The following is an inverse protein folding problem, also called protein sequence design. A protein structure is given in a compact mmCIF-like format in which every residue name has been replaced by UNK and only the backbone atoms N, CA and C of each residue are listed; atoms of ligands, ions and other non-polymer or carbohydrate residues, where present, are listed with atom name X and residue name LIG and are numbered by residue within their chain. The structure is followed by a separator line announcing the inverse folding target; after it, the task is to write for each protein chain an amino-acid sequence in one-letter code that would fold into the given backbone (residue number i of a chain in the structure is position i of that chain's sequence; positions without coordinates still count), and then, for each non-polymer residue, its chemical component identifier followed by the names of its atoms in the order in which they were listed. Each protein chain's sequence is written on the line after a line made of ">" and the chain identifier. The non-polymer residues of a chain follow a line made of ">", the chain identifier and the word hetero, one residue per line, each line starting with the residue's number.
data_IF_106840232264
#
_entry.id   IF_106840232264
#
_cell.length_a   1.000
_cell.length_b   1.000
_cell.length_c   1.000
_cell.angle_alpha   90.00
_cell.angle_beta   90.00
_cell.angle_gamma   90.00
#
_symmetry.space_group_name_H-M   'P 1'
#
loop_
_entity.id
_entity.type
_entity.pdbx_description
1 polymer ?
#
# COMPACT_ATOMS: atom_id res chain seq x y z
N UNK A 1 0.54 -14.10 -8.50
CA UNK A 1 0.53 -15.26 -8.78
C UNK A 1 0.37 -15.31 -10.01
N UNK A 2 -0.72 -15.19 -10.79
CA UNK A 2 -1.20 -15.65 -11.75
C UNK A 2 0.64 -14.95 -13.51
N UNK A 3 1.22 -13.98 -12.42
CA UNK A 3 2.21 -13.84 -13.49
C UNK A 3 3.65 -14.96 -13.38
N UNK A 4 3.23 -15.56 -12.17
CA UNK A 4 4.69 -16.79 -12.31
C UNK A 4 3.48 -17.90 -11.90
N UNK A 5 3.10 -18.73 -12.65
CA UNK A 5 2.73 -20.02 -12.67
C UNK A 5 2.91 -20.85 -11.62
N UNK A 6 4.12 -21.19 -11.81
CA UNK A 6 5.32 -21.89 -10.50
C UNK A 6 5.62 -21.36 -9.31
N UNK A 7 4.55 -20.37 -8.57
CA UNK A 7 5.39 -19.76 -7.54
C UNK A 7 4.99 -20.50 -6.43
N UNK A 8 6.62 -20.66 -5.96
CA UNK A 8 6.50 -21.11 -4.17
C UNK A 8 6.91 -19.69 -3.36
N UNK A 9 6.10 -19.50 -2.78
CA UNK A 9 6.67 -17.94 -1.99
C UNK A 9 5.74 -17.59 -0.83
N UNK A 10 6.56 -16.73 -0.13
CA UNK A 10 6.20 -16.08 1.23
C UNK A 10 6.01 -14.84 1.15
N UNK A 11 4.75 -14.17 1.68
CA UNK A 11 4.16 -12.65 1.16
C UNK A 11 4.01 -12.40 3.06
N UNK A 12 5.02 -11.59 3.16
CA UNK A 12 5.78 -11.18 4.26
C UNK A 12 4.20 -9.52 4.63
N UNK A 13 3.69 -9.56 5.31
CA UNK A 13 2.82 -8.38 5.79
C UNK A 13 3.17 -7.95 7.11
N UNK A 14 3.15 -6.59 7.66
CA UNK A 14 3.10 -6.22 9.18
C UNK A 14 2.21 -6.33 10.16
N UNK A 15 1.32 -6.44 9.81
CA UNK A 15 0.05 -6.87 10.52
C UNK A 15 -0.33 -8.16 10.82
N UNK A 16 -1.05 -8.90 11.82
CA UNK A 16 -1.83 -10.31 11.65
C UNK A 16 -3.09 -10.00 11.08
N UNK A 17 -3.74 -8.76 10.95
CA UNK A 17 -5.04 -8.52 10.12
C UNK A 17 -4.80 -8.65 8.55
N UNK A 18 -3.80 -7.68 8.15
CA UNK A 18 -3.37 -7.86 6.89
C UNK A 18 -2.61 -8.81 6.25
N UNK A 19 -2.10 -9.84 7.37
CA UNK A 19 -1.94 -11.26 6.94
C UNK A 19 -2.99 -11.92 6.77
N UNK A 20 -4.21 -11.95 7.16
CA UNK A 20 -5.36 -13.05 7.28
C UNK A 20 -6.22 -12.25 5.97
N UNK A 21 -6.13 -10.76 6.05
CA UNK A 21 -7.14 -10.02 4.84
C UNK A 21 -6.54 -10.80 3.14
N UNK A 22 -5.04 -11.16 3.67
CA UNK A 22 -4.76 -11.31 2.25
C UNK A 22 -4.94 -12.31 1.99
N UNK A 23 -4.79 -13.74 3.00
CA UNK A 23 -4.88 -14.61 2.50
C UNK A 23 -6.45 -15.05 2.13
N UNK A 24 -7.19 -14.73 2.95
CA UNK A 24 -8.44 -14.36 2.75
C UNK A 24 -9.04 -13.84 0.91
N UNK A 25 -8.41 -12.85 0.73
CA UNK A 25 -8.60 -12.33 -0.71
C UNK A 25 -7.79 -13.71 -1.77
N UNK A 26 -6.64 -14.15 -1.30
CA UNK A 26 -6.29 -14.87 -2.42
C UNK A 26 -6.89 -16.57 -2.26
N UNK A 27 -7.53 -16.59 -1.05
CA UNK A 27 -8.40 -18.09 -1.29
C UNK A 27 -9.49 -17.56 -2.09
N UNK A 28 -10.33 -16.60 -1.79
CA UNK A 28 -11.46 -16.24 -2.74
C UNK A 28 -11.26 -16.35 -4.29
N UNK A 29 -9.92 -15.72 -4.77
CA UNK A 29 -9.51 -15.72 -6.02
C UNK A 29 -9.06 -16.88 -6.29
N UNK A 30 -9.05 -18.02 -5.99
CA UNK A 30 -9.23 -19.27 -5.99
C UNK A 30 -7.48 -19.90 -5.78
N UNK A 31 -6.54 -19.23 -5.18
CA UNK A 31 -5.42 -19.64 -4.96
C UNK A 31 -5.01 -20.10 -3.80
N UNK A 32 -4.43 -21.37 -3.66
CA UNK A 32 -3.85 -22.04 -2.45
C UNK A 32 -3.05 -21.07 -1.60
N UNK A 33 -3.47 -20.77 -0.69
CA UNK A 33 -2.87 -19.77 0.38
C UNK A 33 -3.12 -19.69 1.85
N UNK A 34 -2.62 -19.85 2.54
CA UNK A 34 -2.63 -20.20 3.88
C UNK A 34 -2.16 -18.63 4.89
N UNK A 35 -2.62 -18.27 5.92
CA UNK A 35 -2.10 -17.53 7.05
C UNK A 35 -1.35 -17.81 7.75
N UNK A 36 -0.31 -17.03 8.47
CA UNK A 36 0.80 -17.55 9.11
C UNK A 36 0.57 -16.24 10.47
N UNK A 37 -0.05 -16.29 11.64
CA UNK A 37 0.20 -14.97 12.42
C UNK A 37 0.28 -15.48 13.58
N UNK A 38 0.70 -14.42 15.14
CA UNK A 38 0.50 -14.68 16.31
C UNK A 38 -0.79 -15.42 16.92
N UNK A 39 -1.94 -15.12 16.10
CA UNK A 39 -3.44 -15.72 16.67
C UNK A 39 -3.67 -17.05 16.96
N UNK A 40 -2.86 -17.52 15.76
CA UNK A 40 -3.01 -19.50 15.72
C UNK A 40 -2.72 -20.25 16.42
N UNK A 41 -3.10 -20.69 17.18
CA UNK A 41 -2.49 -21.91 18.40
C UNK A 41 -1.05 -22.74 17.11
N UNK A 42 -0.28 -23.54 18.07
CA UNK A 42 0.99 -23.77 17.98
C UNK A 42 0.46 -24.97 16.93
N UNK A 43 -0.38 -25.44 17.50
CA UNK A 43 -0.49 -26.98 16.34
C UNK A 43 -1.17 -26.76 14.92
N UNK A 44 -2.03 -25.42 14.95
CA UNK A 44 -2.33 -24.83 13.58
C UNK A 44 -1.37 -24.11 13.06
N UNK A 45 -0.44 -24.06 13.50
CA UNK A 45 0.81 -23.24 13.08
C UNK A 45 1.45 -23.93 12.72
N UNK A 46 1.52 -25.50 13.34
CA UNK A 46 2.57 -26.56 12.82
C UNK A 46 1.77 -27.57 11.44
N UNK A 47 0.82 -27.51 11.47
CA UNK A 47 -0.45 -27.60 10.05
C UNK A 47 -0.08 -27.23 9.20
N UNK A 48 -0.31 -26.04 9.02
CA UNK A 48 0.43 -24.97 8.19
C UNK A 48 1.51 -24.85 7.13
N UNK A 49 2.66 -25.03 8.56
CA UNK A 49 3.87 -25.07 7.88
C UNK A 49 4.27 -26.55 7.45
N UNK A 50 3.62 -27.43 7.51
CA UNK A 50 3.73 -28.89 6.71
C UNK A 50 2.45 -28.87 5.35
N UNK A 51 1.83 -28.01 5.24
CA UNK A 51 1.51 -28.11 4.16
C UNK A 51 2.10 -27.29 3.22
N UNK A 52 2.67 -26.17 3.64
CA UNK A 52 3.70 -25.40 2.76
C UNK A 52 4.97 -26.06 2.63
N UNK A 53 5.40 -26.72 3.58
CA UNK A 53 6.75 -27.63 3.32
C UNK A 53 6.55 -28.62 2.28
N UNK A 54 5.26 -28.96 2.32
CA UNK A 54 4.75 -30.34 1.49
C UNK A 54 4.63 -29.78 0.15
N UNK A 55 4.01 -28.24 0.02
CA UNK A 55 3.70 -27.76 -1.30
C UNK A 55 2.69 -27.40 -1.32
N UNK A 56 1.89 -28.23 -0.34
CA UNK A 56 0.59 -28.28 -0.82
C UNK A 56 -0.20 -26.78 -0.98
N UNK A 57 0.01 -26.19 -0.04
CA UNK A 57 -0.19 -24.78 -0.42
C UNK A 57 1.43 -23.94 -0.90
N UNK A 58 1.15 -23.57 -1.78
CA UNK A 58 2.51 -22.75 -2.63
C UNK A 58 2.52 -21.12 -2.20
N UNK A 59 1.47 -21.00 -1.24
CA UNK A 59 1.31 -19.34 -1.05
C UNK A 59 1.28 -19.23 0.74
N UNK A 60 2.47 -18.83 1.04
CA UNK A 60 2.15 -18.43 2.71
C UNK A 60 2.34 -17.05 2.77
N UNK A 61 0.81 -16.31 3.69
CA UNK A 61 0.99 -14.97 3.84
C UNK A 61 1.09 -14.90 5.15
N UNK A 62 2.38 -14.71 6.06
CA UNK A 62 3.43 -14.31 7.36
C UNK A 62 3.29 -12.87 7.92
N UNK A 63 3.52 -12.95 9.04
CA UNK A 63 4.18 -11.55 9.71
C UNK A 63 5.40 -12.19 10.16
N UNK A 64 6.61 -11.46 10.24
CA UNK A 64 7.88 -11.76 10.55
C UNK A 64 7.85 -12.23 12.06
N UNK A 65 6.94 -12.26 12.66
CA UNK A 65 7.49 -12.83 14.04
C UNK A 65 6.56 -14.41 14.12
N UNK A 66 6.08 -14.56 12.96
CA UNK A 66 5.40 -15.64 13.11
C UNK A 66 5.96 -16.63 11.98
N UNK A 67 7.34 -16.14 11.17
CA UNK A 67 7.63 -16.04 10.09
C UNK A 67 9.25 -16.68 10.49
N UNK A 68 9.34 -16.57 12.48
CA UNK A 68 11.09 -16.57 12.70
C UNK A 68 10.96 -17.80 12.37
N UNK A 69 12.27 -18.74 12.62
CA UNK A 69 12.42 -20.34 12.66
C UNK A 69 12.10 -20.77 11.57
N UNK A 70 11.09 -20.40 10.68
CA UNK A 70 10.77 -21.36 9.42
C UNK A 70 12.13 -21.98 8.84
N UNK A 71 12.26 -22.95 8.62
CA UNK A 71 13.33 -23.35 8.19
C UNK A 71 12.65 -24.08 6.69
N UNK A 72 12.35 -22.94 6.12
CA UNK A 72 11.94 -23.02 4.34
C UNK A 72 12.83 -22.09 3.75
N UNK A 73 13.47 -22.96 2.64
CA UNK A 73 14.57 -22.16 1.51
C UNK A 73 14.20 -22.45 0.09
N UNK A 74 15.04 -22.06 -0.72
CA UNK A 74 14.42 -22.75 -1.76
C UNK A 74 12.73 -21.43 -2.59
N UNK A 75 13.03 -21.03 -2.00
CA UNK A 75 11.49 -20.18 -2.13
C UNK A 75 11.59 -19.45 -3.95
N UNK A 76 10.69 -19.63 -4.58
CA UNK A 76 11.00 -18.76 -5.92
C UNK A 76 10.65 -17.26 -5.48
N UNK A 77 9.85 -16.72 -4.93
CA UNK A 77 9.88 -15.39 -4.66
C UNK A 77 9.73 -15.64 -3.04
N UNK A 78 10.00 -14.35 -2.99
CA UNK A 78 9.61 -13.62 -1.50
C UNK A 78 9.14 -11.95 -2.01
N UNK A 79 7.58 -12.00 -1.20
CA UNK A 79 6.85 -10.76 -1.57
C UNK A 79 6.74 -9.77 -0.10
N UNK A 80 7.08 -8.80 -0.34
CA UNK A 80 7.24 -7.85 0.99
C UNK A 80 5.90 -6.81 0.40
N UNK A 81 4.60 -6.81 0.88
CA UNK A 81 3.60 -6.75 1.27
C UNK A 81 4.03 -5.44 2.43
N UNK A 82 4.24 -4.10 1.94
CA UNK A 82 5.16 -3.04 1.87
C UNK A 82 6.41 -3.77 2.94
N UNK A 83 7.15 -2.42 2.79
CA UNK A 83 8.57 -3.08 4.06
C UNK A 83 8.30 -2.86 5.71
N UNK A 84 9.61 -3.78 5.57
CA UNK A 84 9.44 -3.89 7.14
C UNK A 84 9.94 -2.65 7.86
N UNK A 85 9.72 -2.91 9.51
CA UNK A 85 9.34 -1.13 10.13
C UNK A 85 10.96 -0.88 10.28
N UNK A 86 11.95 -2.19 10.88
CA UNK A 86 13.42 -2.50 11.26
C UNK A 86 13.83 -2.99 9.36
N UNK A 87 14.94 -2.09 8.95
CA UNK A 87 15.62 -2.51 7.51
C UNK A 87 16.01 -3.73 7.51
N UNK A 88 16.87 -3.74 8.63
CA UNK A 88 17.44 -5.05 8.49
C UNK A 88 16.86 -6.41 8.50
N UNK A 89 15.33 -6.13 8.96
CA UNK A 89 14.70 -7.83 8.46
C UNK A 89 14.14 -7.91 6.94
N UNK A 90 14.29 -6.88 6.01
CA UNK A 90 14.42 -7.24 4.64
C UNK A 90 15.47 -8.53 4.11
N UNK A 91 16.33 -8.03 4.35
CA UNK A 91 17.93 -9.08 4.52
C UNK A 91 17.06 -10.28 4.34
N UNK A 92 16.49 -10.85 6.12
CA UNK A 92 16.58 -11.53 6.37
C UNK A 92 15.18 -12.26 5.72
N UNK A 93 13.91 -11.85 5.06
CA UNK A 93 12.96 -12.03 4.17
C UNK A 93 13.72 -12.69 3.21
N UNK A 94 14.29 -11.62 2.45
CA UNK A 94 14.72 -11.66 0.87
C UNK A 94 15.25 -13.03 0.81
N UNK A 95 16.70 -13.33 2.28
CA UNK A 95 17.07 -14.63 2.20
C UNK A 95 16.55 -16.10 2.44
N UNK A 96 14.84 -15.81 2.18
CA UNK A 96 14.12 -16.93 1.61
C UNK A 96 14.46 -17.58 0.16
N UNK A 97 14.58 -16.99 -0.63
CA UNK A 97 14.78 -17.32 -1.88
C UNK A 97 16.21 -16.63 -2.02
N UNK A 98 16.67 -17.22 -3.37
CA UNK A 98 18.22 -17.41 -4.08
C UNK A 98 19.50 -17.87 -3.45
N UNK A 99 18.76 -19.07 -2.99
CA UNK A 99 20.32 -19.52 -1.92
C UNK A 99 20.92 -20.85 -2.93
N UNK A 100 21.86 -21.31 -2.45
CA UNK A 100 22.85 -22.07 -2.84
C UNK A 100 22.71 -22.17 -4.37
N UNK A 101 23.19 -20.90 -4.95
CA UNK A 101 23.92 -20.78 -6.44
C UNK A 101 21.97 -20.97 -6.87
N UNK A 102 21.01 -20.67 -6.78
CA UNK A 102 19.61 -20.94 -7.07
C UNK A 102 19.18 -18.97 -7.52
N UNK A 103 18.41 -18.64 -8.46
CA UNK A 103 17.70 -17.57 -8.64
C UNK A 103 16.71 -17.14 -8.08
N UNK A 104 16.50 -16.16 -7.08
CA UNK A 104 14.91 -15.80 -6.83
C UNK A 104 14.91 -14.62 -6.78
N UNK A 105 13.35 -14.12 -6.71
CA UNK A 105 13.22 -12.79 -7.13
C UNK A 105 12.48 -12.53 -5.57
N UNK A 106 12.77 -10.90 -5.28
CA UNK A 106 12.08 -10.39 -4.31
C UNK A 106 11.40 -9.11 -4.81
N UNK A 107 10.39 -9.09 -4.17
CA UNK A 107 9.13 -8.23 -4.91
C UNK A 107 8.97 -7.32 -3.69
N UNK A 108 8.74 -6.18 -3.68
CA UNK A 108 8.40 -4.92 -2.80
C UNK A 108 6.91 -3.83 -3.20
N UNK A 109 6.32 -4.74 -2.71
CA UNK A 109 4.86 -3.62 -3.00
C UNK A 109 4.86 -2.85 -1.95
N UNK A 110 4.93 -1.05 -2.21
CA UNK A 110 5.14 -0.32 -1.47
C UNK A 110 4.19 1.12 -2.11
N UNK A 111 3.77 1.55 -0.87
CA UNK A 111 3.14 2.95 -1.16
C UNK A 111 4.43 4.01 -1.47
N UNK A 112 3.85 4.99 -1.53
CA UNK A 112 4.75 6.35 -1.87
C UNK A 112 5.53 7.33 -0.85
N UNK A 113 5.28 6.60 0.30
CA UNK A 113 5.82 6.86 1.37
C UNK A 113 6.76 6.66 2.23
N UNK A 114 6.65 4.88 1.47
CA UNK A 114 7.71 4.26 2.04
C UNK A 114 9.09 4.35 1.10
N UNK A 115 9.29 5.35 0.17
CA UNK A 115 10.37 5.41 -0.46
C UNK A 115 11.31 5.88 -0.23
N UNK A 116 11.53 6.42 1.38
CA UNK A 116 12.83 6.82 1.92
C UNK A 116 13.28 5.92 2.44
N UNK A 117 12.26 4.64 3.15
CA UNK A 117 12.68 3.33 3.42
C UNK A 117 13.50 2.64 2.36
N UNK A 118 12.73 2.52 1.25
CA UNK A 118 13.47 1.54 0.20
C UNK A 118 14.79 2.38 -0.06
N UNK A 119 15.06 3.39 -0.08
CA UNK A 119 16.64 4.11 -0.22
C UNK A 119 17.46 3.38 1.35
N UNK A 120 16.59 3.69 2.30
CA UNK A 120 17.70 2.70 3.33
C UNK A 120 18.07 1.35 3.01
N UNK A 121 17.03 0.61 2.99
CA UNK A 121 17.09 -0.86 2.55
C UNK A 121 18.28 -1.28 1.13
N UNK A 122 18.38 -0.33 0.04
CA UNK A 122 19.01 -0.43 -1.23
C UNK A 122 20.51 -0.03 -0.84
N UNK A 123 20.67 0.84 0.28
CA UNK A 123 22.09 1.30 1.01
C UNK A 123 22.79 0.05 1.85
N UNK A 124 21.76 -0.90 2.26
CA UNK A 124 22.68 -1.80 3.08
C UNK A 124 22.51 -2.92 2.05
N UNK A 125 21.89 -3.46 1.25
CA UNK A 125 21.54 -4.40 0.37
C UNK A 125 22.97 -3.87 -0.77
N UNK A 126 23.76 -3.22 -1.21
CA UNK A 126 24.42 -2.74 -2.14
C UNK A 126 23.44 -2.52 -3.56
N UNK A 127 22.88 -2.75 -3.70
CA UNK A 127 21.88 -3.23 -4.80
C UNK A 127 20.39 -1.77 -4.91
N UNK A 128 20.25 -1.82 -6.20
CA UNK A 128 18.80 -0.82 -6.45
C UNK A 128 17.95 -2.02 -6.66
N UNK A 129 16.39 -1.22 -6.13
CA UNK A 129 15.70 -2.22 -6.63
C UNK A 129 14.96 -1.56 -8.26
N UNK A 130 14.57 -2.50 -9.02
CA UNK A 130 14.14 -2.51 -10.51
C UNK A 130 12.84 -2.04 -10.34
N UNK A 131 11.85 -0.45 -11.10
CA UNK A 131 10.88 -0.77 -10.84
C UNK A 131 10.39 -1.15 -11.49
N UNK A 132 8.93 -2.48 -11.44
CA UNK A 132 8.05 -3.31 -12.73
C UNK A 132 6.94 -3.04 -12.69
N UNK A 133 6.70 -2.66 -13.67
CA UNK A 133 4.81 -2.47 -13.45
C UNK A 133 3.79 -3.39 -13.55
N UNK A 134 3.10 -3.44 -13.35
CA UNK A 134 1.84 -4.16 -13.24
C UNK A 134 1.61 -5.02 -14.58
N UNK A 135 1.56 -6.53 -14.24
CA UNK A 135 1.64 -7.00 -15.56
C UNK A 135 -0.02 -6.63 -16.28
N UNK A 136 -0.42 -5.99 -17.61
CA UNK A 136 -1.63 -6.23 -18.04
C UNK A 136 -2.22 -7.54 -17.88
N UNK A 137 -3.38 -7.62 -18.39
CA UNK A 137 -4.47 -8.99 -18.29
C UNK A 137 -3.93 -9.70 -19.77
N UNK A 138 -3.79 -8.82 -20.45
CA UNK A 138 -3.41 -9.59 -21.95
C UNK A 138 -2.11 -10.37 -21.39
N UNK A 139 -1.00 -10.03 -20.82
CA UNK A 139 0.23 -10.40 -20.91
C UNK A 139 -0.08 -11.78 -20.02
N UNK A 140 -0.55 -11.16 -19.15
CA UNK A 140 -0.66 -12.32 -18.00
C UNK A 140 -1.73 -13.97 -18.65
N UNK A 141 -2.53 -13.44 -19.70
CA UNK A 141 -3.63 -14.44 -19.93
C UNK A 141 -2.55 -14.97 -21.04
N UNK A 142 -1.76 -14.79 -22.35
CA UNK A 142 -0.52 -15.27 -22.40
C UNK A 142 0.12 -15.95 -22.15
N UNK A 143 1.08 -15.59 -20.66
CA UNK A 143 1.56 -16.58 -20.14
C UNK A 143 1.37 -17.61 -19.35
N UNK A 144 -0.49 -17.92 -18.68
CA UNK A 144 -0.99 -18.83 -18.29
C UNK A 144 -0.99 -19.61 -19.69
N UNK A 145 -1.47 -19.30 -20.69
CA UNK A 145 -1.77 -20.19 -21.85
C UNK A 145 -0.38 -21.22 -22.75
N UNK A 146 0.67 -20.38 -22.35
CA UNK A 146 2.07 -20.96 -22.55
C UNK A 146 2.34 -21.77 -21.35
N UNK A 147 1.99 -21.84 -19.82
CA UNK A 147 2.46 -22.85 -19.09
C UNK A 147 1.41 -23.96 -18.83
N UNK A 148 -0.27 -23.82 -19.46
CA UNK A 148 -0.57 -24.72 -19.71
C UNK A 148 -0.22 -25.67 -21.29
N UNK A 149 0.39 -24.68 -22.02
CA UNK A 149 0.97 -25.72 -23.15
C UNK A 149 1.99 -26.50 -22.56
N UNK A 150 2.99 -25.84 -21.86
CA UNK A 150 3.93 -26.41 -21.06
C UNK A 150 3.76 -27.69 -20.31
N UNK A 151 2.19 -27.38 -19.62
CA UNK A 151 2.06 -28.85 -18.86
C UNK A 151 1.60 -29.92 -19.85
N UNK A 152 0.84 -29.49 -21.04
CA UNK A 152 0.16 -30.85 -21.98
C UNK A 152 1.67 -31.60 -22.65
N UNK A 153 2.50 -30.34 -22.67
CA UNK A 153 3.87 -31.29 -23.32
C UNK A 153 4.43 -31.88 -22.44
N UNK A 154 4.65 -31.75 -20.92
CA UNK A 154 5.34 -32.65 -19.64
C UNK A 154 4.57 -33.26 -19.21
N UNK A 155 3.65 -33.73 -19.46
CA UNK A 155 2.59 -34.27 -18.31
C UNK A 155 2.86 -35.71 -18.71
N UNK A 156 2.76 -36.82 -17.97
CA UNK A 156 3.11 -38.02 -17.94
C UNK A 156 1.92 -38.95 -18.28
N UNK A 157 1.73 -39.29 -19.51
CA UNK A 157 0.67 -40.13 -19.51
C UNK A 157 0.20 -41.40 -18.43
N UNK A 158 -0.51 -41.88 -17.74
CA UNK A 158 -0.70 -43.39 -17.18
C UNK A 158 -1.91 -44.19 -18.02
N UNK A 159 -1.18 -44.62 -19.01
CA UNK A 159 -2.18 -45.37 -20.30
C UNK A 159 -2.57 -46.67 -19.73
N UNK A 160 -2.47 -47.13 -18.64
CA UNK A 160 -3.13 -48.31 -17.64
C UNK A 160 -4.38 -47.59 -17.18
N UNK A 161 -4.46 -46.33 -16.52
CA UNK A 161 -6.00 -46.14 -15.99
C UNK A 161 -6.64 -45.13 -17.10
N UNK A 162 -5.99 -44.06 -17.75
CA UNK A 162 -6.56 -43.45 -18.84
C UNK A 162 -7.52 -44.35 -19.97
N UNK A 163 -7.01 -45.23 -20.18
CA UNK A 163 -7.27 -46.26 -21.69
C UNK A 163 -8.83 -46.63 -20.81
N UNK A 164 -9.28 -46.69 -19.42
CA UNK A 164 -10.38 -47.28 -19.34
C UNK A 164 -11.13 -46.10 -19.39
N UNK A 165 -11.19 -45.09 -19.98
CA UNK A 165 -12.10 -43.76 -19.82
C UNK A 165 -12.43 -43.23 -21.75
N UNK A 166 -10.65 -43.40 -21.98
CA UNK A 166 -10.27 -42.90 -23.11
C UNK A 166 -10.94 -43.05 -24.54
N UNK A 167 -11.59 -44.60 -24.90
CA UNK A 167 -12.47 -44.87 -25.84
C UNK A 167 -13.74 -44.25 -25.72
N UNK A 168 -14.52 -43.88 -24.59
CA UNK A 168 -15.88 -43.46 -24.90
C UNK A 168 -15.62 -42.06 -25.00
N UNK A 169 -14.47 -41.09 -24.33
CA UNK A 169 -14.62 -39.47 -24.88
C UNK A 169 -13.60 -39.53 -25.94
N UNK A 170 -12.44 -40.36 -26.00
CA UNK A 170 -12.72 -40.38 -27.75
C UNK A 170 -13.80 -40.10 -28.92
N UNK A 171 -14.62 -40.91 -28.73
CA UNK A 171 -15.73 -41.17 -29.98
C UNK A 171 -16.61 -39.85 -29.66
N UNK A 172 -16.64 -39.29 -28.10
CA UNK A 172 -17.38 -38.34 -28.28
C UNK A 172 -16.92 -37.24 -28.97
N UNK A 173 -15.64 -36.39 -28.82
CA UNK A 173 -15.11 -35.49 -29.90
C UNK A 173 -14.38 -35.96 -31.08
N UNK A 174 -14.83 -37.53 -31.64
CA UNK A 174 -13.38 -38.02 -32.76
C UNK A 174 -14.45 -36.75 -33.84
N UNK A 175 -15.61 -36.38 -34.23
CA UNK A 175 -15.74 -34.81 -35.07
C UNK A 175 -15.07 -34.10 -35.03
N UNK A 176 -14.19 -33.76 -34.05
CA UNK A 176 -12.93 -32.46 -33.80
C UNK A 176 -11.65 -32.48 -34.62
N UNK A 177 -11.28 -31.89 -35.76
CA UNK A 177 -9.69 -31.67 -35.89
C UNK A 177 -9.24 -31.75 -34.32
N UNK A 178 -7.71 -31.98 -34.81
CA UNK A 178 -6.98 -31.74 -33.87
C UNK A 178 -6.55 -30.40 -32.86
N UNK A 179 -6.73 -29.63 -34.41
CA UNK A 179 -6.64 -28.29 -33.73
C UNK A 179 -7.58 -27.57 -33.17
N UNK A 180 -9.00 -27.81 -33.47
CA UNK A 180 -10.33 -27.80 -32.84
C UNK A 180 -10.34 -27.94 -31.24
N UNK A 181 -9.63 -29.27 -31.18
CA UNK A 181 -9.82 -30.09 -30.14
C UNK A 181 -8.74 -29.18 -29.15
N UNK A 182 -7.53 -28.71 -29.41
CA UNK A 182 -6.56 -27.94 -29.18
C UNK A 182 -6.94 -26.80 -28.62
N UNK A 183 -7.59 -25.55 -29.58
CA UNK A 183 -8.34 -24.45 -29.79
C UNK A 183 -9.54 -24.48 -28.30
N UNK A 184 -10.46 -25.32 -28.06
CA UNK A 184 -11.06 -25.80 -27.11
C UNK A 184 -10.70 -25.93 -25.73
N UNK A 185 -9.33 -27.12 -25.45
CA UNK A 185 -8.85 -27.42 -24.53
C UNK A 185 -7.83 -25.63 -24.14
N UNK A 186 -7.24 -24.66 -24.49
CA UNK A 186 -6.92 -23.87 -24.36
C UNK A 186 -8.22 -22.41 -23.97
N UNK A 187 -9.44 -22.59 -24.71
CA UNK A 187 -10.35 -21.61 -24.53
C UNK A 187 -11.18 -22.22 -22.93
N UNK A 188 -11.20 -23.43 -22.62
CA UNK A 188 -11.29 -23.74 -21.04
C UNK A 188 -10.37 -22.48 -20.01
N UNK A 189 -9.41 -22.19 -20.03
CA UNK A 189 -8.57 -21.63 -19.28
C UNK A 189 -8.63 -20.11 -19.79
N UNK A 190 -8.64 -19.95 -21.23
CA UNK A 190 -8.72 -18.34 -21.69
C UNK A 190 -10.07 -17.86 -21.09
N UNK A 191 -10.96 -18.55 -21.09
CA UNK A 191 -12.62 -18.28 -21.13
C UNK A 191 -12.56 -17.48 -19.26
N UNK A 192 -11.72 -18.90 -18.77
CA UNK A 192 -11.51 -18.24 -16.92
C UNK A 192 -11.13 -16.86 -16.87
N UNK A 193 -9.69 -16.91 -17.10
CA UNK A 193 -9.33 -15.71 -17.17
C UNK A 193 -9.69 -14.65 -17.55
N UNK A 194 -10.22 -14.77 -18.89
CA UNK A 194 -11.23 -13.13 -19.76
C UNK A 194 -12.30 -13.12 -18.95
N UNK A 195 -13.27 -13.54 -18.03
CA UNK A 195 -14.04 -13.85 -16.93
C UNK A 195 -13.87 -13.08 -15.96
N UNK A 196 -12.60 -13.39 -15.21
CA UNK A 196 -11.75 -13.18 -13.90
C UNK A 196 -10.89 -11.26 -14.42
N UNK A 197 -10.64 -10.86 -15.68
CA UNK A 197 -9.90 -9.88 -15.91
C UNK A 197 -11.00 -8.90 -15.98
N UNK A 198 -12.02 -9.13 -16.51
CA UNK A 198 -13.05 -8.20 -17.31
C UNK A 198 -13.17 -7.28 -16.50
N UNK A 199 -13.69 -7.29 -15.45
CA UNK A 199 -13.86 -5.90 -14.56
C UNK A 199 -12.46 -5.65 -13.57
N UNK A 200 -11.28 -5.84 -14.33
CA UNK A 200 -10.02 -5.62 -13.12
C UNK A 200 -9.89 -4.47 -13.02
N UNK A 201 -9.93 -3.25 -12.59
CA UNK A 201 -9.33 -1.87 -12.77
C UNK A 201 -8.20 -1.59 -13.49
N UNK A 202 -8.15 -0.59 -14.15
CA UNK A 202 -6.60 -0.14 -14.39
C UNK A 202 -5.68 0.43 -13.06
N UNK A 203 -4.97 -0.06 -13.35
CA UNK A 203 -3.86 0.44 -11.69
C UNK A 203 -3.08 1.31 -12.87
N UNK A 204 -3.09 2.64 -13.14
CA UNK A 204 -2.35 3.92 -12.87
C UNK A 204 -1.83 3.62 -12.22
N UNK A 205 -0.57 4.01 -12.68
CA UNK A 205 0.95 4.33 -11.68
C UNK A 205 1.02 5.83 -11.76
N UNK A 206 0.90 6.37 -10.18
CA UNK A 206 1.52 7.52 -10.38
C UNK A 206 2.45 7.99 -10.86
N UNK A 207 2.43 8.97 -11.87
CA UNK A 207 3.93 9.31 -12.64
C UNK A 207 4.76 9.73 -11.64
N UNK A 208 5.34 9.75 -11.00
CA UNK A 208 6.68 10.87 -10.53
C UNK A 208 7.10 11.80 -11.69
N UNK A 209 6.66 13.08 -11.14
CA UNK A 209 7.13 14.19 -12.18
C UNK A 209 8.81 13.86 -11.57
N UNK A 210 10.07 13.89 -12.91
CA UNK A 210 11.31 13.64 -12.75
C UNK A 210 11.72 14.29 -11.36
N UNK A 211 12.26 14.07 -10.24
CA UNK A 211 13.40 14.90 -9.83
C UNK A 211 13.97 15.84 -10.28
N UNK A 212 13.76 16.77 -10.15
CA UNK A 212 14.77 17.74 -10.44
C UNK A 212 16.15 17.57 -9.97
N UNK A 213 17.23 16.88 -10.45
CA UNK A 213 18.45 17.02 -10.05
C UNK A 213 18.89 18.50 -9.43
N UNK A 214 19.11 18.10 -7.98
CA UNK A 214 19.61 19.05 -7.52
C UNK A 214 21.29 19.61 -7.98
N UNK A 215 21.30 20.03 -9.04
CA UNK A 215 22.86 20.70 -9.64
C UNK A 215 23.00 20.97 -7.65
N UNK A 216 24.43 20.25 -7.75
CA UNK A 216 24.84 20.93 -6.56
C UNK A 216 25.38 22.32 -6.78
N UNK A 217 25.13 22.63 -6.15
CA UNK A 217 25.52 24.30 -5.33
C UNK A 217 26.73 24.58 -5.19
N UNK A 218 27.82 25.13 -6.00
CA UNK A 218 29.26 25.81 -5.20
C UNK A 218 28.22 26.51 -4.24
N UNK A 219 28.97 26.82 -2.82
CA UNK A 219 28.78 27.89 -2.21
C UNK A 219 29.55 28.63 -2.79
N UNK A 220 28.21 29.86 -2.83
CA UNK A 220 28.33 31.44 -3.26
C UNK A 220 27.02 31.97 -2.59
N UNK A 221 27.23 32.95 -1.53
CA UNK A 221 26.09 33.20 -0.70
C UNK A 221 25.20 34.27 -1.90
N UNK A 222 23.87 33.62 -1.73
CA UNK A 222 22.91 34.49 -1.86
C UNK A 222 21.24 34.10 -1.50
N UNK A 223 20.94 34.94 -0.59
CA UNK A 223 19.80 34.98 -0.24
C UNK A 223 18.66 34.50 -1.14
N UNK A 224 17.41 33.24 -1.24
CA UNK A 224 16.63 33.37 -2.00
C UNK A 224 15.13 33.41 -1.05
N UNK A 225 14.10 33.81 -1.30
CA UNK A 225 12.75 33.80 -0.31
C UNK A 225 12.40 33.31 0.13
N UNK A 226 12.25 32.20 0.80
CA UNK A 226 11.22 31.18 1.37
C UNK A 226 9.59 31.34 1.14
N UNK A 227 9.16 31.96 0.45
CA UNK A 227 7.81 32.90 0.57
C UNK A 227 7.36 32.50 -0.35
N UNK A 228 7.41 31.50 -1.42
CA UNK A 228 6.56 31.14 -2.52
C UNK A 228 5.71 29.67 -2.42
N UNK A 229 6.45 28.79 -1.40
CA UNK A 229 5.17 27.61 -0.92
C UNK A 229 4.57 28.05 0.41
N UNK A 230 4.65 29.20 0.82
CA UNK A 230 3.80 29.31 1.97
C UNK A 230 2.72 30.20 1.28
N UNK A 231 2.81 31.06 0.00
CA UNK A 231 1.65 31.85 -0.31
C UNK A 231 0.73 30.92 -0.60
N UNK A 232 1.14 29.23 -1.39
CA UNK A 232 0.23 28.90 -1.82
C UNK A 232 -0.31 28.07 -0.94
N UNK A 233 -0.02 28.01 0.45
CA UNK A 233 -1.08 26.93 1.53
C UNK A 233 -1.74 27.94 2.01
N UNK A 234 -2.04 29.37 1.87
CA UNK A 234 -2.91 30.48 2.33
C UNK A 234 -3.75 30.86 1.86
N UNK A 235 -3.49 30.39 0.24
CA UNK A 235 -4.65 30.64 -0.70
C UNK A 235 -5.90 29.27 -0.63
N UNK A 236 -7.29 30.05 -0.52
CA UNK A 236 -8.33 29.33 -0.23
C UNK A 236 -8.42 28.54 -2.05
N UNK A 237 -9.15 27.30 -2.17
CA UNK A 237 -9.46 26.74 -3.38
C UNK A 237 -10.58 27.60 -4.04
N UNK A 238 -10.81 27.68 -5.81
CA UNK A 238 -11.90 28.57 -5.86
C UNK A 238 -13.51 28.36 -4.98
N UNK A 239 -13.50 29.37 -4.87
CA UNK A 239 -14.98 28.98 -4.56
C UNK A 239 -15.12 29.04 -2.93
N UNK A 240 -13.87 29.19 -2.55
CA UNK A 240 -13.76 28.57 -0.55
C UNK A 240 -13.07 29.82 -0.27
N UNK A 241 -13.74 29.44 1.03
CA UNK A 241 -12.58 30.51 2.32
C UNK A 241 -11.81 29.27 3.18
N UNK A 242 -10.58 30.49 3.10
CA UNK A 242 -9.66 29.14 4.06
C UNK A 242 -9.52 29.81 5.29
N UNK A 243 -9.87 28.97 6.48
CA UNK A 243 -10.08 28.65 7.78
C UNK A 243 -8.70 28.76 8.43
N UNK A 244 -8.45 29.55 9.17
CA UNK A 244 -6.87 29.46 10.22
C UNK A 244 -7.36 28.86 11.68
N UNK A 245 -6.92 28.16 12.18
CA UNK A 245 -7.14 27.81 13.30
C UNK A 245 -5.72 27.27 14.47
N UNK A 246 -5.66 27.90 15.58
CA UNK A 246 -4.60 27.82 16.49
C UNK A 246 -4.03 26.27 17.22
N UNK A 247 -4.52 25.44 16.81
CA UNK A 247 -4.08 24.06 16.84
C UNK A 247 -3.38 23.28 15.95
N UNK A 248 -2.84 22.23 16.07
CA UNK A 248 -1.70 21.57 14.75
C UNK A 248 -1.27 20.56 15.35
N UNK A 249 -0.54 19.73 14.61
CA UNK A 249 0.05 18.45 15.10
C UNK A 249 0.87 18.34 16.06
N UNK A 250 1.21 19.29 16.61
CA UNK A 250 2.08 19.11 18.32
C UNK A 250 1.09 19.52 19.22
N UNK A 251 -0.41 19.60 18.95
CA UNK A 251 -1.27 19.71 19.87
C UNK A 251 -2.01 18.60 19.68
N UNK A 252 -1.84 17.20 19.54
CA UNK A 252 -2.29 15.61 19.14
C UNK A 252 -3.50 16.26 17.81
N UNK A 253 -3.66 17.77 16.94
CA UNK A 253 -4.50 17.85 15.94
C UNK A 253 -4.57 17.15 14.45
N UNK A 254 -5.83 16.19 14.27
CA UNK A 254 -5.62 15.86 12.54
C UNK A 254 -6.95 16.04 12.75
N UNK A 255 -6.72 15.50 10.96
CA UNK A 255 -7.93 15.66 10.31
C UNK A 255 -9.31 15.36 10.64
N UNK A 256 -9.67 14.09 11.43
CA UNK A 256 -10.39 13.34 11.93
C UNK A 256 -11.08 14.25 12.94
N UNK A 257 -10.53 14.97 14.08
CA UNK A 257 -10.51 15.40 15.25
C UNK A 257 -11.78 17.27 14.76
N UNK A 258 -10.72 17.50 13.60
CA UNK A 258 -10.98 18.84 13.02
C UNK A 258 -12.96 18.21 12.67
N UNK A 259 -13.04 17.31 12.02
CA UNK A 259 -14.48 16.82 10.88
C UNK A 259 -15.32 16.78 12.43
N UNK A 260 -14.88 15.65 12.98
CA UNK A 260 -15.80 15.52 14.40
C UNK A 260 -16.00 16.74 15.04
N UNK A 261 -15.03 18.19 15.37
CA UNK A 261 -15.67 19.15 15.80
C UNK A 261 -16.38 20.28 14.86
N UNK A 262 -16.26 20.17 13.70
CA UNK A 262 -17.24 20.78 12.95
C UNK A 262 -19.07 20.20 13.18
N UNK A 263 -18.85 18.84 13.00
CA UNK A 263 -20.02 18.16 13.00
C UNK A 263 -20.70 18.09 14.41
N UNK A 264 -19.96 18.50 15.08
CA UNK A 264 -20.59 18.30 16.97
C UNK A 264 -20.78 19.79 17.07
N UNK A 265 -20.25 21.03 16.55
CA UNK A 265 -20.24 22.40 16.68
C UNK A 265 -20.95 23.66 15.82
N UNK A 266 -20.96 22.94 14.70
CA UNK A 266 -21.52 23.75 13.35
C UNK A 266 -23.60 23.43 13.30
N UNK A 267 -24.24 24.21 13.85
CA UNK A 267 -25.47 23.89 13.60
C UNK A 267 -25.87 24.26 12.73
N UNK A 268 -26.65 23.33 12.05
CA UNK A 268 -27.44 23.58 10.50
C UNK A 268 -27.18 22.62 9.48
N UNK A 269 -26.88 22.82 7.98
CA UNK A 269 -26.68 21.70 7.31
C UNK A 269 -25.04 21.39 7.81
N UNK A 270 -24.65 20.21 7.20
CA UNK A 270 -23.15 19.34 7.29
C UNK A 270 -22.38 20.20 6.27
N UNK A 271 -20.72 21.23 6.80
CA UNK A 271 -20.14 21.54 6.62
C UNK A 271 -19.34 20.67 5.33
N UNK A 272 -19.26 20.88 4.17
CA UNK A 272 -18.47 20.82 3.02
C UNK A 272 -17.06 20.87 3.63
N UNK A 273 -16.10 20.53 3.76
CA UNK A 273 -14.29 20.74 4.28
C UNK A 273 -13.67 20.05 2.79
N UNK A 274 -13.15 21.32 2.30
CA UNK A 274 -12.07 21.14 0.98
C UNK A 274 -10.92 21.07 1.66
N UNK A 275 -9.79 21.25 1.14
CA UNK A 275 -7.89 21.00 1.31
C UNK A 275 -8.19 21.18 3.03
N UNK A 276 -7.07 20.64 3.58
CA UNK A 276 -6.92 20.47 4.96
C UNK A 276 -5.26 20.61 5.17
N UNK A 277 -4.67 21.36 5.65
CA UNK A 277 -3.35 21.98 5.73
C UNK A 277 -3.08 21.79 7.56
N UNK A 278 -2.37 20.84 8.16
CA UNK A 278 -2.02 20.84 9.41
C UNK A 278 -0.43 20.96 9.53
N UNK A 279 -0.22 21.62 10.36
CA UNK A 279 1.03 22.17 10.32
C UNK A 279 1.58 21.98 11.74
N UNK A 280 2.69 21.99 12.15
CA UNK A 280 2.75 21.79 13.75
C UNK A 280 2.29 22.84 15.45
N UNK A 281 2.05 24.07 14.66
CA UNK A 281 1.07 24.70 15.73
C UNK A 281 0.02 25.19 15.20
N UNK A 282 -0.04 24.97 14.21
CA UNK A 282 -1.68 26.06 14.04
C UNK A 282 -1.97 24.96 12.41
N UNK A 283 -3.16 25.25 12.26
CA UNK A 283 -3.85 23.93 10.82
C UNK A 283 -4.82 24.97 9.85
N UNK A 284 -4.76 24.91 8.80
CA UNK A 284 -5.57 25.81 7.67
C UNK A 284 -6.65 24.74 7.25
N UNK A 285 -7.78 25.16 7.09
CA UNK A 285 -8.98 23.96 5.95
C UNK A 285 -9.64 25.37 5.17
N UNK A 286 -10.12 24.45 4.11
CA UNK A 286 -11.13 25.37 3.14
C UNK A 286 -12.31 24.62 3.53
N UNK A 287 -13.51 25.39 3.54
CA UNK A 287 -14.69 25.73 3.46
C UNK A 287 -15.50 26.60 2.64
N UNK A 288 -16.73 26.57 2.33
CA UNK A 288 -17.62 27.28 1.25
C UNK A 288 -17.88 28.45 1.77
N UNK A 289 -17.34 29.48 1.18
CA UNK A 289 -17.82 30.77 1.51
C UNK A 289 -18.71 31.06 2.17
N UNK A 290 -20.38 30.49 1.97
CA UNK A 290 -21.89 30.50 2.74
C UNK A 290 -20.97 30.01 3.86
N UNK A 291 -20.31 29.16 4.60
CA UNK A 291 -20.12 28.10 5.58
C UNK A 291 -19.20 29.06 6.80
N UNK A 292 -18.54 30.10 5.82
CA UNK A 292 -16.87 30.07 6.94
C UNK A 292 -17.30 31.43 7.96
N UNK A 293 -18.60 32.07 7.96
CA UNK A 293 -18.42 32.79 8.70
C UNK A 293 -18.96 31.96 10.66
N UNK A 294 -20.30 31.09 9.64
CA UNK A 294 -20.39 29.55 11.09
C UNK A 294 -19.46 29.11 11.42
N UNK A 295 -18.80 28.50 10.78
CA UNK A 295 -17.18 27.90 11.05
C UNK A 295 -16.53 28.63 12.53
N UNK A 296 -16.52 29.67 11.98
CA UNK A 296 -15.57 30.32 12.64
C UNK A 296 -15.93 30.79 14.46
N UNK A 297 -17.40 31.01 13.79
CA UNK A 297 -17.86 31.21 15.42
C UNK A 297 -18.09 30.00 16.07
N UNK A 298 -18.34 29.40 15.80
CA UNK A 298 -18.65 27.94 16.49
C UNK A 298 -17.09 27.50 16.87
N UNK A 299 -15.80 27.26 15.93
CA UNK A 299 -14.48 27.26 16.95
C UNK A 299 -14.30 27.85 17.48
N UNK A 300 -14.26 28.99 17.89
CA UNK A 300 -14.10 30.27 18.87
C UNK A 300 -14.34 29.94 20.44
N UNK A 301 -15.27 28.88 20.89
CA UNK A 301 -15.86 28.47 21.64
C UNK A 301 -15.37 27.16 22.42
N UNK A 302 -14.88 26.72 22.07
CA UNK A 302 -14.09 25.30 21.78
C UNK A 302 -12.79 25.01 22.78
N UNK A 303 -12.59 24.52 23.68
CA UNK A 303 -11.59 23.94 23.98
C UNK A 303 -10.94 22.74 23.54
N UNK A 304 -10.05 22.32 23.02
CA UNK A 304 -9.24 21.19 21.96
C UNK A 304 -8.00 20.55 23.37
N UNK A 305 -8.11 19.45 24.15
CA UNK A 305 -6.81 19.24 24.98
C UNK A 305 -6.47 19.99 25.90
N UNK A 306 -6.83 21.31 26.28
CA UNK A 306 -7.15 21.98 26.99
C UNK A 306 -6.42 23.08 26.95
N UNK A 307 -6.59 23.34 25.58
CA UNK A 307 -6.30 24.86 24.65
C UNK A 307 -7.38 24.96 23.93
N UNK A 308 -7.52 26.04 23.96
CA UNK A 308 -8.92 27.11 23.54
C UNK A 308 -8.43 27.44 21.90
N UNK A 309 -9.44 27.46 21.82
CA UNK A 309 -9.29 27.29 19.85
C UNK A 309 -9.45 28.35 19.42
N UNK A 310 -9.19 28.71 18.52
CA UNK A 310 -8.73 30.59 18.10
C UNK A 310 -9.14 30.23 16.59
N UNK A 311 -9.90 30.68 16.18
CA UNK A 311 -10.35 30.39 14.52
C UNK A 311 -10.45 31.67 13.99
N UNK A 312 -9.72 32.04 12.24
CA UNK A 312 -10.59 33.44 11.93
C UNK A 312 -10.17 32.78 10.48
N UNK A 313 -11.06 33.63 9.47
CA UNK A 313 -10.70 33.59 7.79
C UNK A 313 -9.12 33.89 7.61
N UNK A 314 -8.28 32.82 7.24
CA UNK A 314 -6.72 33.04 7.02
C UNK A 314 -6.85 34.16 5.84
N UNK A 315 -6.16 35.32 5.97
CA UNK A 315 -5.40 36.26 5.03
C UNK A 315 -4.36 35.80 4.15
N UNK A 316 -4.12 35.76 3.04
CA UNK A 316 -3.09 35.44 2.28
C UNK A 316 -1.49 35.94 3.06
N UNK A 317 -1.92 37.20 3.03
CA UNK A 317 -0.80 37.83 3.17
C UNK A 317 0.20 38.11 4.57
N UNK A 318 -0.79 36.90 5.79
CA UNK A 318 -0.73 36.78 6.99
C UNK A 318 0.50 35.70 7.41
N UNK A 319 1.50 36.01 8.34
CA UNK A 319 2.28 34.99 8.35
C UNK A 319 1.93 34.56 9.61
N UNK A 320 1.26 33.28 9.83
CA UNK A 320 0.83 32.49 10.93
C UNK A 320 1.53 31.68 11.59
N UNK A 321 2.91 31.52 11.52
CA UNK A 321 4.38 30.64 11.78
C UNK A 321 4.63 31.72 12.96
N UNK A 322 4.19 32.69 13.03
CA UNK A 322 4.82 33.58 14.05
C UNK A 322 3.80 33.70 15.81
N UNK A 323 2.56 33.33 15.28
CA UNK A 323 1.37 33.61 16.20
C UNK A 323 1.61 33.05 17.34
N UNK A 324 2.18 31.11 17.55
CA UNK A 324 2.13 30.16 18.28
C UNK A 324 3.64 30.69 19.46
N UNK A 325 4.22 31.47 19.23
CA UNK A 325 5.73 31.47 20.25
C UNK A 325 5.15 32.58 21.29
N UNK A 326 4.72 33.61 20.58
CA UNK A 326 4.40 34.89 21.73
C UNK A 326 3.34 34.71 22.68
N UNK A 327 2.46 33.41 23.10
CA UNK A 327 1.63 33.71 24.18
C UNK A 327 2.16 33.09 25.33
N UNK A 328 3.68 32.24 24.93
CA UNK A 328 3.97 31.19 26.63
C UNK A 328 5.10 32.54 27.48
N UNK A 329 4.82 33.30 27.34
CA UNK A 329 5.68 34.30 28.15
C UNK A 329 5.10 34.75 29.13
N UNK A 330 4.97 34.11 30.29
CA UNK A 330 4.22 34.66 31.96
C UNK A 330 5.44 35.63 32.14
N UNK A 331 4.71 37.03 32.44
CA UNK A 331 5.05 38.04 33.00
C UNK A 331 6.22 37.90 34.37
N UNK A 332 7.45 38.42 34.20
CA UNK A 332 8.40 38.39 35.24
C UNK A 332 7.83 39.08 36.40
N UNK A 333 6.95 38.43 37.66
CA UNK A 333 6.47 38.80 38.76
C UNK A 333 8.03 39.70 39.44
N UNK A 334 7.88 41.33 39.13
CA UNK A 334 8.90 41.92 40.14
C UNK A 334 8.58 42.02 41.03
N UNK A 335 9.42 41.40 42.56
CA UNK A 335 9.72 41.29 43.50
C UNK A 335 10.63 42.77 43.61
N UNK A 336 10.03 44.06 44.06
CA UNK A 336 11.15 45.02 45.06
C UNK A 336 10.84 44.60 46.57
N UNK A 337 11.39 44.32 47.01
CA UNK A 337 11.77 44.64 48.72
C UNK A 337 10.59 44.94 49.15
#
# INVERSE_FOLDING_TARGET
>A
ADNSPNIYAIIFCRTRRDTQEIADHLIADGYNAEALHGDLSQQQRDIVMKKFRDKVIPLLVATDVAARGLDVDNLTHVINYGLPDDTSVYTHRSGRTGRAGKTGVSIAIIHSREKGRLREIEKIIGKKFERKEVPTPEHIIEKQLYNLADRLERVEVNDQEIDKYFLGVSRKLSWLSSDDLLKRVLSLEFNRLLDYYKDAPKIDFIDEKPERKSKKRHEQGDSIPRNDKEKDRRTAERGMSRIYVNVGKSDGFFAGNLIEILNKNVTGARVDVGRIDLLRGYSLFDVKKSDAKRVVSALRSIDFMGKRVYSEIADADKDYSQSSERRTRKPKRNMRK
#
